data_IF_738473826200
#
_entry.id   IF_738473826200
#
_cell.length_a   1.000
_cell.length_b   1.000
_cell.length_c   1.000
_cell.angle_alpha   90.00
_cell.angle_beta   90.00
_cell.angle_gamma   90.00
#
_symmetry.space_group_name_H-M   'P 1'
#
loop_
_entity.id
_entity.type
_entity.pdbx_description
1 polymer ?
#
# COMPACT_ATOMS: atom_id res chain seq x y z
N UNK A 1 -3.99 12.36 11.22
CA UNK A 1 -4.89 11.23 10.11
C UNK A 1 -4.78 12.32 9.17
N UNK A 2 -4.58 11.63 7.51
CA UNK A 2 -3.33 12.59 6.85
C UNK A 2 -4.15 13.76 6.57
N UNK A 3 -4.04 15.04 6.09
CA UNK A 3 -4.87 16.47 6.12
C UNK A 3 -5.55 15.90 4.48
N UNK A 4 -4.83 14.67 3.87
CA UNK A 4 -5.72 15.03 2.46
C UNK A 4 -6.21 13.36 2.05
N UNK A 5 -6.79 12.86 2.96
CA UNK A 5 -7.15 11.01 3.38
C UNK A 5 -7.47 11.08 1.90
N UNK A 6 -7.66 10.15 1.35
CA UNK A 6 -8.82 8.97 0.45
C UNK A 6 -10.00 9.20 1.01
N UNK A 7 -9.80 8.69 2.56
CA UNK A 7 -11.10 8.46 2.92
C UNK A 7 -12.03 9.33 3.58
N UNK A 8 -11.80 10.61 3.28
CA UNK A 8 -12.51 12.14 3.10
C UNK A 8 -12.62 12.35 2.23
N UNK A 9 -11.85 12.33 1.33
CA UNK A 9 -12.20 12.69 -0.14
C UNK A 9 -13.67 11.49 -0.85
N UNK A 10 -13.63 10.92 -0.29
CA UNK A 10 -14.60 9.60 -0.94
C UNK A 10 -15.39 8.78 0.37
N UNK A 11 -16.74 8.87 -0.05
CA UNK A 11 -17.50 8.16 1.07
C UNK A 11 -17.49 6.90 0.49
N UNK A 12 -17.91 6.11 2.10
CA UNK A 12 -17.94 4.77 2.22
C UNK A 12 -18.36 3.60 0.91
N UNK A 13 -19.34 3.98 0.12
CA UNK A 13 -20.15 3.04 -0.54
C UNK A 13 -19.60 3.32 -1.38
N UNK A 14 -18.99 4.67 -2.40
CA UNK A 14 -18.37 4.57 -3.79
C UNK A 14 -17.11 3.98 -3.35
N UNK A 15 -16.30 3.96 -2.30
CA UNK A 15 -14.94 3.15 -2.20
C UNK A 15 -15.05 1.82 -2.40
N UNK A 16 -16.48 1.07 -1.03
CA UNK A 16 -16.45 0.23 -0.98
C UNK A 16 -16.93 -0.62 -2.76
N UNK A 17 -18.24 0.23 -3.64
CA UNK A 17 -18.38 -0.08 -4.78
C UNK A 17 -17.45 -0.48 -5.52
N UNK A 18 -16.69 0.86 -5.91
CA UNK A 18 -15.26 0.67 -6.58
C UNK A 18 -14.41 -0.25 -6.64
N UNK A 19 -13.97 -0.73 -5.03
CA UNK A 19 -12.76 -1.97 -5.17
C UNK A 19 -13.47 -3.45 -4.97
N UNK A 20 -14.56 -3.59 -4.82
CA UNK A 20 -15.65 -4.08 -5.47
C UNK A 20 -15.51 -4.83 -6.93
N UNK A 21 -15.85 -3.71 -7.77
CA UNK A 21 -15.48 -4.06 -8.70
C UNK A 21 -13.98 -4.19 -9.90
N UNK A 22 -13.00 -3.43 -8.70
CA UNK A 22 -12.02 -3.90 -9.62
C UNK A 22 -11.53 -5.49 -8.84
N UNK A 23 -11.71 -5.47 -7.63
CA UNK A 23 -11.30 -7.12 -7.31
C UNK A 23 -11.77 -7.90 -8.59
N UNK A 24 -13.15 -8.42 -8.85
CA UNK A 24 -13.63 -8.98 -10.22
C UNK A 24 -13.52 -8.67 -10.82
N UNK A 25 -12.94 -7.29 -11.77
CA UNK A 25 -12.24 -7.59 -12.88
C UNK A 25 -10.69 -8.16 -12.49
N UNK A 26 -9.99 -7.60 -11.77
CA UNK A 26 -8.34 -8.38 -11.53
C UNK A 26 -8.31 -9.81 -9.99
N UNK A 27 -8.66 -10.51 -10.42
CA UNK A 27 -9.24 -11.18 -9.21
C UNK A 27 -7.52 -12.09 -8.73
N UNK A 28 -6.31 -11.69 -9.49
CA UNK A 28 -5.32 -11.51 -9.03
C UNK A 28 -4.56 -10.51 -8.16
N UNK A 29 -5.36 -9.81 -8.44
CA UNK A 29 -4.77 -8.34 -7.59
C UNK A 29 -6.01 -7.53 -6.46
N UNK A 30 -4.75 -6.89 -5.48
CA UNK A 30 -4.90 -6.21 -4.60
C UNK A 30 -5.41 -4.81 -4.74
N UNK A 31 -6.31 -4.02 -5.09
CA UNK A 31 -6.62 -2.58 -4.90
C UNK A 31 -6.22 -2.12 -3.46
N UNK A 32 -5.12 -1.16 -3.60
CA UNK A 32 -4.08 -0.52 -2.18
C UNK A 32 -4.52 0.86 -2.56
N UNK A 33 -4.72 1.64 -1.58
CA UNK A 33 -4.00 3.49 -1.26
C UNK A 33 -3.26 3.33 -0.45
N UNK A 34 -2.31 4.34 -0.92
CA UNK A 34 -0.73 4.74 -0.33
C UNK A 34 -0.94 6.06 -0.54
N UNK A 35 -0.72 6.73 0.92
CA UNK A 35 -0.21 7.82 1.37
C UNK A 35 0.47 8.06 2.48
N UNK A 36 1.02 9.29 2.00
CA UNK A 36 2.43 9.98 2.88
C UNK A 36 1.77 10.46 4.11
N UNK A 37 2.65 10.12 5.03
CA UNK A 37 2.24 10.69 6.85
C UNK A 37 2.09 11.87 6.41
N UNK A 38 1.75 12.81 7.43
CA UNK A 38 1.61 13.81 8.12
C UNK A 38 3.21 14.25 7.78
N UNK A 39 3.98 13.79 9.32
CA UNK A 39 4.91 14.39 9.47
C UNK A 39 6.22 13.23 8.70
N UNK A 40 6.26 12.64 7.28
CA UNK A 40 7.39 11.88 7.06
C UNK A 40 7.84 13.20 5.76
N UNK A 41 9.09 13.32 5.66
CA UNK A 41 10.12 14.20 5.09
C UNK A 41 10.24 13.25 3.39
N UNK A 42 9.69 11.75 2.74
CA UNK A 42 9.98 11.46 1.95
C UNK A 42 9.11 11.95 0.70
N UNK A 43 9.11 12.12 -0.75
CA UNK A 43 8.53 12.43 -1.26
C UNK A 43 7.36 12.29 -1.71
N UNK A 44 5.97 13.33 -2.09
CA UNK A 44 4.73 12.40 -2.20
C UNK A 44 4.12 11.91 -2.84
N UNK A 45 3.57 10.95 -3.14
CA UNK A 45 3.79 9.76 -4.10
C UNK A 45 2.55 10.08 -4.70
N UNK A 46 2.65 10.04 -6.06
CA UNK A 46 1.93 10.31 -7.30
C UNK A 46 1.10 8.98 -7.41
N UNK A 47 -0.62 9.24 -8.25
CA UNK A 47 -1.65 8.06 -7.94
C UNK A 47 -1.87 7.55 -6.59
N UNK A 48 -2.31 7.72 -5.83
CA UNK A 48 -2.43 7.28 -4.15
C UNK A 48 -2.98 5.61 -4.74
N UNK A 49 -3.91 5.23 -5.53
CA UNK A 49 -5.08 4.00 -6.22
C UNK A 49 -3.59 3.14 -6.76
N UNK A 50 -3.16 1.87 -6.45
CA UNK A 50 -2.25 1.13 -7.26
C UNK A 50 -2.82 0.23 -6.84
N UNK A 51 -2.67 -0.96 -7.99
CA UNK A 51 -3.16 -2.30 -8.06
C UNK A 51 -2.12 -3.87 -8.27
N UNK A 52 -2.31 -4.24 -7.35
CA UNK A 52 -1.05 -5.04 -6.65
C UNK A 52 -0.99 -6.34 -6.97
N UNK A 53 -0.15 -6.80 -7.46
CA UNK A 53 -0.60 -8.57 -7.45
C UNK A 53 -0.63 -9.26 -6.15
N UNK A 54 -1.70 -10.06 -5.98
CA UNK A 54 -1.44 -10.82 -4.84
C UNK A 54 -0.37 -11.70 -3.94
N UNK A 55 0.66 -11.96 -5.13
CA UNK A 55 1.52 -12.80 -4.81
C UNK A 55 2.57 -11.92 -3.79
N UNK A 56 2.61 -10.29 -4.49
CA UNK A 56 3.88 -9.60 -3.98
C UNK A 56 4.11 -9.28 -2.58
N UNK A 57 5.28 -10.13 -2.10
CA UNK A 57 5.13 -9.46 -0.93
C UNK A 57 5.69 -8.04 -0.40
N UNK A 58 5.67 -7.88 0.71
CA UNK A 58 5.57 -6.44 1.49
C UNK A 58 7.18 -5.73 1.40
N UNK A 59 7.86 -6.11 1.49
CA UNK A 59 9.20 -5.92 1.19
C UNK A 59 9.55 -5.42 -0.34
N UNK A 60 8.99 -6.40 -1.16
CA UNK A 60 8.47 -6.19 -2.71
C UNK A 60 7.83 -4.92 -3.23
N UNK A 61 7.17 -4.67 -2.30
CA UNK A 61 5.93 -3.25 -2.15
C UNK A 61 6.93 -2.32 -2.00
N UNK A 62 7.55 -2.35 -0.76
CA UNK A 62 8.26 -1.45 -0.24
C UNK A 62 9.43 -0.93 -0.97
N UNK A 63 9.86 -1.53 -2.31
CA UNK A 63 10.59 -1.13 -3.32
C UNK A 63 10.48 -0.89 -3.98
N UNK A 64 8.58 -1.19 -4.66
CA UNK A 64 8.10 -0.65 -5.46
C UNK A 64 7.51 0.77 -5.76
N UNK A 65 7.28 1.04 -4.30
CA UNK A 65 6.78 2.47 -3.74
C UNK A 65 8.19 3.25 -3.48
N UNK A 66 9.28 2.89 -2.89
CA UNK A 66 11.34 3.72 -3.22
C UNK A 66 10.92 3.89 -4.46
N UNK A 67 11.14 3.27 -5.66
CA UNK A 67 11.30 3.81 -6.76
C UNK A 67 10.00 4.64 -7.68
N UNK A 68 9.08 4.48 -7.00
CA UNK A 68 7.75 5.56 -7.77
C UNK A 68 8.14 6.56 -7.17
N UNK A 69 8.80 7.17 -6.13
CA UNK A 69 8.86 8.32 -4.90
C UNK A 69 10.63 8.87 -5.59
N UNK A 70 11.26 8.12 -6.12
CA UNK A 70 12.53 8.18 -6.90
C UNK A 70 13.34 8.42 -4.72
N UNK A 71 13.07 7.98 -4.39
CA UNK A 71 13.52 7.84 -3.05
C UNK A 71 15.13 7.49 -2.79
N UNK A 72 16.00 7.99 -2.44
CA UNK A 72 17.60 7.45 -2.26
C UNK A 72 17.70 6.39 -1.22
N UNK A 73 18.84 5.69 -1.83
CA UNK A 73 18.84 4.09 -1.06
C UNK A 73 19.50 4.22 0.93
N UNK A 74 19.66 5.46 0.84
CA UNK A 74 20.41 5.83 2.34
C UNK A 74 19.36 6.38 3.39
N UNK A 75 18.29 6.61 2.69
CA UNK A 75 17.03 7.01 3.26
C UNK A 75 15.95 5.93 3.74
N UNK A 76 15.86 5.78 5.08
CA UNK A 76 14.52 4.95 5.48
C UNK A 76 13.49 4.97 4.60
N UNK A 77 12.78 3.73 4.43
CA UNK A 77 11.09 4.12 4.62
C UNK A 77 10.84 2.90 4.81
N UNK A 78 9.54 3.65 5.79
CA UNK A 78 8.60 2.41 6.51
C UNK A 78 7.27 2.63 5.72
N UNK A 79 6.39 1.41 5.65
CA UNK A 79 4.78 1.32 5.48
C UNK A 79 4.04 0.83 6.48
N UNK A 80 2.95 1.37 6.87
CA UNK A 80 1.96 1.02 8.20
C UNK A 80 0.67 0.39 7.16
N UNK A 81 0.27 -0.49 7.94
CA UNK A 81 -1.06 -1.19 8.09
C UNK A 81 -1.99 -1.00 9.51
N UNK A 82 -3.05 -0.11 9.46
CA UNK A 82 -3.29 0.03 11.11
C UNK A 82 -2.32 0.06 11.95
N UNK A 83 -1.48 1.31 11.32
CA UNK A 83 -0.53 1.53 12.69
C UNK A 83 0.38 0.97 13.04
N UNK A 84 0.68 -0.50 12.39
CA UNK A 84 1.88 -1.71 12.54
C UNK A 84 2.00 -2.52 11.09
N UNK A 85 3.45 -2.01 11.56
CA UNK A 85 4.87 -2.41 10.81
C UNK A 85 4.35 -3.77 10.52
N UNK A 86 3.82 -4.40 8.81
CA UNK A 86 3.88 -5.53 8.61
C UNK A 86 4.96 -6.45 8.55
N UNK A 87 5.03 -7.42 8.53
CA UNK A 87 6.15 -8.56 8.39
C UNK A 87 6.65 -8.34 6.85
N UNK A 88 7.60 -7.86 6.24
CA UNK A 88 8.32 -8.10 5.08
C UNK A 88 8.27 -9.21 4.06
N UNK A 89 8.39 -10.44 4.97
CA UNK A 89 8.55 -11.75 4.07
C UNK A 89 7.37 -12.30 4.40
N UNK A 90 7.32 -13.51 3.61
CA UNK A 90 5.87 -14.16 3.98
C UNK A 90 6.40 -14.99 5.48
N UNK A 91 5.52 -15.37 6.21
CA UNK A 91 5.52 -16.00 7.84
C UNK A 91 6.20 -17.94 6.57
N UNK A 92 7.24 -18.19 7.50
CA UNK A 92 7.35 -19.55 6.66
C UNK A 92 6.38 -20.41 6.81
N UNK A 93 6.54 -21.43 6.09
CA UNK A 93 5.45 -22.68 6.28
C UNK A 93 6.09 -23.36 7.42
N UNK A 94 5.23 -22.66 8.89
CA UNK A 94 5.84 -24.17 10.15
C UNK A 94 6.12 -25.54 9.48
N UNK A 95 7.04 -26.07 10.15
CA UNK A 95 7.19 -27.60 9.43
C UNK A 95 5.92 -28.65 9.81
N UNK A 96 4.72 -27.72 9.66
CA UNK A 96 3.51 -28.76 9.65
C UNK A 96 2.74 -28.73 8.39
N UNK A 97 2.92 -28.08 7.60
CA UNK A 97 1.83 -28.06 6.37
C UNK A 97 2.81 -27.81 5.13
#
# INVERSE_FOLDING_TARGET
MAKNSFRLEHDFEKRSSEAARIREKYPDRVPVIVEKADRSDIPNIDNKKLLVPSDLTVGQFVYVIRKRIELSAETAIFIFVDNVLPPTERPSPGPDK
#
